data_IF_100855491896
#
_entry.id   IF_100855491896
#
_cell.length_a   1.000
_cell.length_b   1.000
_cell.length_c   1.000
_cell.angle_alpha   90.00
_cell.angle_beta   90.00
_cell.angle_gamma   90.00
#
_symmetry.space_group_name_H-M   'P 1'
#
loop_
_entity.id
_entity.type
_entity.pdbx_description
1 polymer ?
#
# COMPACT_ATOMS: atom_id res chain seq x y z
N UNK A 1 -17.44 2.00 29.29
CA UNK A 1 -17.23 0.84 28.62
C UNK A 1 -15.53 1.10 27.67
N UNK A 2 -15.85 2.51 27.22
CA UNK A 2 -14.24 2.97 26.41
C UNK A 2 -13.48 3.05 27.24
N UNK A 3 -13.61 3.82 28.77
CA UNK A 3 -12.31 3.98 29.64
C UNK A 3 -11.90 2.79 30.31
N UNK A 4 -12.48 2.15 30.41
CA UNK A 4 -11.84 0.22 30.61
C UNK A 4 -10.35 -0.46 29.90
N UNK A 5 -11.09 -0.62 28.45
CA UNK A 5 -10.35 -1.24 27.52
C UNK A 5 -8.78 -0.15 27.09
N UNK A 6 -8.85 0.89 27.34
CA UNK A 6 -7.81 1.97 27.37
C UNK A 6 -6.95 2.20 28.60
N UNK A 7 -7.47 1.98 29.64
CA UNK A 7 -6.35 1.44 30.70
C UNK A 7 -6.08 0.15 30.60
N UNK A 8 -6.73 -0.83 30.02
CA UNK A 8 -6.15 -1.86 29.79
C UNK A 8 -5.06 -2.12 28.65
N UNK A 9 -4.83 -1.36 28.01
CA UNK A 9 -4.07 -1.40 27.01
C UNK A 9 -2.76 -1.07 27.41
N UNK A 10 -3.00 0.08 28.03
CA UNK A 10 -1.64 1.21 29.46
C UNK A 10 -0.38 -0.02 29.81
N UNK A 11 -1.61 -0.84 29.86
CA UNK A 11 -0.63 -2.29 31.32
C UNK A 11 -0.20 -3.30 30.71
N UNK A 12 -0.87 -3.44 29.52
CA UNK A 12 -0.87 -4.99 29.10
C UNK A 12 0.52 -4.82 28.77
N UNK A 13 1.03 -6.27 28.73
CA UNK A 13 2.89 -5.94 27.92
C UNK A 13 2.19 -6.96 26.65
N UNK A 14 3.24 -6.38 25.65
CA UNK A 14 3.22 -7.18 24.39
C UNK A 14 3.67 -8.54 25.16
N UNK A 15 2.55 -9.46 23.48
CA UNK A 15 2.79 -11.07 23.77
C UNK A 15 4.01 -11.05 23.15
N UNK A 16 4.31 -12.44 23.74
CA UNK A 16 5.90 -13.16 23.39
C UNK A 16 5.57 -13.04 21.60
N UNK A 17 6.64 -12.26 20.78
CA UNK A 17 7.03 -11.87 19.83
C UNK A 17 7.10 -13.13 18.79
N UNK A 18 6.69 -13.69 17.76
CA UNK A 18 7.27 -14.88 16.78
C UNK A 18 7.61 -14.42 16.06
N UNK A 19 8.84 -15.47 15.85
CA UNK A 19 10.02 -15.56 15.21
C UNK A 19 9.22 -15.28 13.41
N UNK A 20 10.39 -15.19 12.18
CA UNK A 20 9.90 -14.57 11.32
C UNK A 20 8.67 -13.59 11.43
N UNK A 21 8.40 -12.23 12.15
CA UNK A 21 7.36 -11.90 12.15
C UNK A 21 8.30 -10.82 10.84
N UNK A 22 9.17 -10.10 10.60
CA UNK A 22 9.31 -9.64 9.85
C UNK A 22 9.61 -10.31 8.23
N UNK A 23 9.34 -11.25 8.13
CA UNK A 23 9.17 -11.77 6.65
C UNK A 23 8.39 -12.77 6.56
N UNK A 24 7.11 -11.74 6.32
CA UNK A 24 6.00 -12.96 6.30
C UNK A 24 5.88 -13.81 4.72
N UNK A 25 5.37 -14.83 4.94
CA UNK A 25 5.00 -15.45 3.69
C UNK A 25 3.93 -14.90 3.03
N UNK A 26 3.66 -14.96 1.55
CA UNK A 26 2.25 -15.04 1.37
C UNK A 26 1.06 -15.16 1.75
N UNK A 27 0.61 -16.33 2.07
CA UNK A 27 -0.34 -16.38 2.98
C UNK A 27 -0.56 -15.80 4.50
N UNK A 28 0.32 -15.60 5.01
CA UNK A 28 0.86 -14.90 6.11
C UNK A 28 0.23 -13.45 5.89
N UNK A 29 0.50 -12.89 5.24
CA UNK A 29 0.23 -10.90 4.48
C UNK A 29 -1.14 -11.54 4.26
N UNK A 30 -1.58 -12.15 3.72
CA UNK A 30 -2.86 -12.48 2.93
C UNK A 30 -4.11 -12.55 4.34
N UNK A 31 -3.98 -13.33 5.59
CA UNK A 31 -4.08 -13.11 6.59
C UNK A 31 -4.17 -11.98 7.25
N UNK A 32 -2.65 -11.31 7.50
CA UNK A 32 -2.80 -9.85 7.70
C UNK A 32 -3.41 -8.90 7.32
N UNK A 33 -3.71 -8.87 6.05
CA UNK A 33 -4.62 -7.76 5.38
C UNK A 33 -6.20 -8.60 5.51
N UNK A 34 -6.69 -9.68 5.50
CA UNK A 34 -7.80 -10.08 6.02
C UNK A 34 -8.10 -9.52 7.35
N UNK A 35 -7.29 -9.32 8.46
CA UNK A 35 -7.69 -9.58 9.95
C UNK A 35 -7.56 -7.68 9.74
N UNK A 36 -7.54 -7.12 8.72
CA UNK A 36 -6.84 -5.77 8.83
C UNK A 36 -5.56 -5.09 9.90
N UNK A 37 -4.85 -5.83 10.20
CA UNK A 37 -3.84 -5.59 10.91
C UNK A 37 -3.20 -4.56 10.28
N UNK A 38 -2.72 -3.07 11.42
CA UNK A 38 -2.08 -2.35 10.48
C UNK A 38 -0.47 -2.52 10.02
N UNK A 39 -0.18 -2.38 8.94
CA UNK A 39 0.69 -2.33 8.53
C UNK A 39 2.31 -2.40 9.18
N UNK A 40 2.23 -0.73 9.60
CA UNK A 40 3.36 -0.48 10.71
C UNK A 40 2.85 -0.37 12.05
N UNK A 41 1.79 -1.30 12.72
CA UNK A 41 1.97 -1.83 13.76
C UNK A 41 2.89 -3.12 13.60
N UNK A 42 2.97 -3.96 12.41
CA UNK A 42 3.21 -5.05 12.22
C UNK A 42 4.93 -5.01 11.86
N UNK A 43 4.89 -3.66 11.50
CA UNK A 43 6.41 -3.28 11.35
C UNK A 43 7.26 -3.07 12.54
N UNK A 44 6.41 -2.73 13.76
CA UNK A 44 6.67 -1.87 14.95
C UNK A 44 6.98 -3.33 15.78
N UNK A 45 6.16 -4.06 15.33
CA UNK A 45 6.14 -5.13 16.60
C UNK A 45 7.42 -6.48 16.00
N UNK A 46 7.64 -6.70 14.78
CA UNK A 46 8.87 -7.15 14.03
C UNK A 46 9.91 -6.50 14.46
N UNK A 47 10.16 -5.44 15.06
CA UNK A 47 11.86 -5.01 15.31
C UNK A 47 11.96 -5.68 16.82
N UNK A 48 11.48 -6.36 17.45
CA UNK A 48 11.31 -7.34 18.39
C UNK A 48 11.74 -9.02 17.96
N UNK A 49 11.37 -9.25 16.70
CA UNK A 49 11.27 -10.68 15.86
C UNK A 49 12.71 -11.29 15.77
N UNK A 50 12.86 -12.34 16.45
CA UNK A 50 13.75 -12.91 15.61
C UNK A 50 14.17 -13.46 14.20
N UNK A 51 15.06 -13.65 13.27
CA UNK A 51 14.73 -14.36 12.34
C UNK A 51 14.19 -15.49 12.25
N UNK A 52 13.15 -16.25 10.78
CA UNK A 52 12.92 -17.01 11.12
C UNK A 52 13.65 -18.55 10.91
N UNK A 53 13.18 -19.16 11.59
CA UNK A 53 14.02 -20.71 11.08
C UNK A 53 14.21 -20.67 10.12
N UNK A 54 15.05 -21.02 9.61
CA UNK A 54 15.43 -21.65 7.97
C UNK A 54 14.18 -22.89 7.86
N UNK A 55 13.39 -22.55 6.46
CA UNK A 55 12.23 -23.26 6.48
C UNK A 55 12.56 -24.92 6.24
N UNK A 56 11.95 -25.45 7.47
CA UNK A 56 12.69 -27.04 7.53
C UNK A 56 12.57 -27.74 6.16
N UNK A 57 13.91 -28.00 5.97
CA UNK A 57 13.77 -28.56 4.49
C UNK A 57 12.58 -30.09 5.00
N UNK A 58 11.84 -30.29 3.20
CA UNK A 58 10.92 -31.16 3.51
C UNK A 58 11.76 -32.43 4.60
N UNK A 59 10.71 -33.19 5.24
CA UNK A 59 11.56 -33.85 6.19
C UNK A 59 11.76 -35.31 5.46
N UNK A 60 13.21 -35.52 5.40
CA UNK A 60 13.82 -36.49 4.73
C UNK A 60 12.84 -38.23 5.03
N UNK A 61 13.09 -39.26 4.26
CA UNK A 61 12.35 -40.39 3.93
C UNK A 61 12.66 -40.92 5.44
N UNK A 62 13.78 -41.07 5.87
CA UNK A 62 14.84 -41.56 6.85
C UNK A 62 14.35 -40.78 8.59
N UNK A 63 13.97 -39.26 7.91
CA UNK A 63 13.43 -38.62 9.26
C UNK A 63 11.61 -39.68 9.64
N UNK A 64 10.97 -39.20 8.47
CA UNK A 64 9.61 -39.56 8.91
C UNK A 64 9.62 -41.07 9.48
N UNK A 65 10.35 -41.95 8.73
CA UNK A 65 10.28 -43.49 8.90
C UNK A 65 10.49 -43.35 10.78
N UNK A 66 11.44 -42.83 11.01
CA UNK A 66 11.54 -42.88 12.73
C UNK A 66 10.17 -42.11 13.23
N UNK A 67 9.88 -41.43 12.69
CA UNK A 67 9.07 -41.04 13.81
C UNK A 67 7.88 -41.43 13.41
N UNK A 68 7.62 -41.84 12.31
CA UNK A 68 6.39 -42.95 12.13
C UNK A 68 6.88 -44.19 13.14
N UNK A 69 7.92 -44.64 13.12
CA UNK A 69 7.85 -45.80 14.02
C UNK A 69 7.70 -45.72 15.58
N UNK A 70 8.28 -44.10 16.23
CA UNK A 70 7.67 -43.78 17.40
C UNK A 70 6.04 -43.80 17.70
N UNK A 71 5.23 -43.70 16.98
CA UNK A 71 4.13 -43.95 16.98
C UNK A 71 3.46 -45.00 17.58
N UNK A 72 2.51 -44.66 18.37
CA UNK A 72 1.56 -46.24 19.49
C UNK A 72 1.49 -46.66 18.17
N UNK A 73 0.85 -47.97 18.50
CA UNK A 73 -0.21 -48.77 17.40
C UNK A 73 -1.48 -48.15 16.88
N UNK A 74 -2.32 -48.01 17.88
CA UNK A 74 -3.53 -46.87 17.82
C UNK A 74 -3.05 -46.16 16.91
N UNK A 75 -2.42 -45.06 17.06
CA UNK A 75 -2.42 -43.92 16.30
C UNK A 75 -2.20 -44.28 15.07
N UNK A 76 -1.12 -45.40 14.53
CA UNK A 76 -0.93 -45.92 13.03
C UNK A 76 -2.45 -46.31 12.79
N UNK A 77 -2.54 -47.54 13.06
CA UNK A 77 -3.99 -47.76 13.00
C UNK A 77 -5.38 -46.91 12.88
N UNK A 78 -5.22 -45.79 13.85
CA UNK A 78 -6.01 -44.66 13.32
C UNK A 78 -6.10 -44.06 11.97
N UNK A 79 -4.86 -43.38 12.27
CA UNK A 79 -4.87 -42.56 10.42
C UNK A 79 -4.58 -43.62 9.43
N UNK A 80 -4.23 -45.08 9.39
CA UNK A 80 -4.87 -45.85 8.55
C UNK A 80 -6.01 -46.02 8.04
N UNK A 81 -6.77 -46.74 8.80
CA UNK A 81 -8.19 -46.83 8.58
C UNK A 81 -9.20 -45.28 7.82
N UNK A 82 -9.07 -44.23 8.89
CA UNK A 82 -9.19 -43.15 8.38
C UNK A 82 -8.59 -42.99 6.42
N UNK A 83 -7.80 -43.26 6.06
CA UNK A 83 -6.91 -43.22 5.13
C UNK A 83 -7.87 -44.29 4.00
N UNK A 84 -8.30 -45.77 4.46
CA UNK A 84 -9.17 -46.55 3.70
C UNK A 84 -10.48 -46.05 3.69
N UNK A 85 -11.11 -45.24 4.65
CA UNK A 85 -12.58 -45.12 5.07
C UNK A 85 -12.69 -43.99 3.72
N UNK A 86 -11.74 -43.43 3.15
CA UNK A 86 -11.75 -42.51 1.98
C UNK A 86 -10.81 -40.82 2.20
N UNK A 87 -10.80 -40.01 1.02
CA UNK A 87 -10.17 -38.86 0.67
C UNK A 87 -10.53 -37.76 1.71
N UNK A 88 -9.99 -37.29 2.96
CA UNK A 88 -9.76 -36.18 4.18
C UNK A 88 -9.02 -35.62 3.46
N UNK A 89 -9.18 -34.48 3.16
CA UNK A 89 -8.62 -32.87 2.72
C UNK A 89 -7.16 -33.02 4.09
N UNK A 90 -7.48 -33.03 4.87
CA UNK A 90 -6.16 -32.87 5.99
C UNK A 90 -6.17 -33.73 6.39
N UNK A 91 -5.63 -34.89 6.22
CA UNK A 91 -5.17 -35.87 6.60
C UNK A 91 -3.56 -35.93 6.67
N UNK A 92 -3.24 -35.59 5.64
CA UNK A 92 -1.79 -35.63 5.11
C UNK A 92 -1.13 -34.39 5.88
N UNK A 93 -2.14 -33.31 6.05
CA UNK A 93 -1.31 -32.48 7.49
C UNK A 93 -1.19 -32.39 8.54
N UNK A 94 -2.70 -33.19 9.34
CA UNK A 94 -2.60 -33.77 10.82
C UNK A 94 -1.38 -34.42 10.95
N UNK A 95 -1.49 -35.39 9.30
CA UNK A 95 -0.32 -36.64 10.46
C UNK A 95 1.26 -35.64 9.97
N UNK A 96 1.27 -35.10 9.52
CA UNK A 96 2.74 -34.20 9.25
C UNK A 96 2.43 -33.38 10.58
N UNK A 97 1.48 -32.59 11.12
CA UNK A 97 1.32 -32.28 12.51
C UNK A 97 1.95 -32.98 13.84
N UNK A 98 1.04 -34.04 13.62
CA UNK A 98 1.43 -34.90 14.45
C UNK A 98 2.58 -35.21 14.79
N UNK A 99 3.70 -36.01 13.56
CA UNK A 99 4.75 -36.20 13.48
C UNK A 99 5.88 -35.37 13.84
N UNK A 100 5.37 -34.11 13.36
CA UNK A 100 6.55 -32.51 13.87
C UNK A 100 6.44 -32.26 15.00
N UNK A 101 5.73 -32.67 15.68
CA UNK A 101 5.23 -32.03 17.23
C UNK A 101 4.78 -30.53 17.30
N UNK A 102 4.34 -30.06 18.06
CA UNK A 102 3.96 -29.09 18.69
C UNK A 102 5.36 -27.90 18.80
N UNK A 103 6.06 -27.68 18.13
CA UNK A 103 7.46 -27.43 18.42
C UNK A 103 6.81 -25.50 18.04
N UNK A 104 6.77 -25.20 19.96
CA UNK A 104 6.29 -23.93 20.03
C UNK A 104 7.30 -23.09 19.42
N UNK A 105 6.79 -21.89 18.69
CA UNK A 105 7.11 -21.08 17.87
C UNK A 105 8.43 -20.35 18.48
N UNK A 106 9.69 -20.20 17.82
CA UNK A 106 10.55 -19.56 19.04
C UNK A 106 10.06 -17.87 19.08
N UNK A 107 9.73 -17.53 20.19
CA UNK A 107 9.51 -16.22 20.58
C UNK A 107 10.14 -15.57 21.35
N UNK A 108 10.77 -14.56 21.38
CA UNK A 108 11.10 -13.61 22.05
C UNK A 108 9.83 -12.72 23.36
N UNK A 109 10.28 -12.37 24.33
CA UNK A 109 9.21 -12.11 25.66
C UNK A 109 9.03 -10.69 25.13
N UNK A 110 7.81 -10.31 25.12
CA UNK A 110 8.04 -8.53 24.88
C UNK A 110 8.30 -8.05 26.15
N UNK A 111 8.60 -6.75 26.07
CA UNK A 111 9.21 -5.33 26.97
C UNK A 111 8.33 -4.42 26.94
N UNK A 112 7.83 -4.39 26.09
CA UNK A 112 6.81 -3.17 25.52
C UNK A 112 5.49 -3.12 26.10
N UNK A 113 4.78 -2.16 26.28
CA UNK A 113 3.11 -2.00 26.20
C UNK A 113 2.25 -2.17 24.90
N UNK A 114 0.94 -2.40 25.18
CA UNK A 114 0.39 -2.36 23.75
C UNK A 114 0.19 -1.08 23.50
N UNK A 115 -0.06 -0.04 24.42
CA UNK A 115 0.03 1.92 24.11
C UNK A 115 1.51 1.71 23.30
N UNK A 116 2.61 1.22 23.85
CA UNK A 116 3.66 1.94 23.29
C UNK A 116 4.10 1.57 22.17
N UNK A 117 3.34 0.19 21.43
CA UNK A 117 3.27 -0.47 20.14
C UNK A 117 2.37 0.89 19.05
N UNK A 118 1.87 0.76 19.81
CA UNK A 118 0.78 1.98 19.09
C UNK A 118 1.03 2.84 19.06
N UNK A 119 1.53 3.90 19.67
CA UNK A 119 2.00 5.18 19.43
C UNK A 119 3.17 5.48 18.61
N UNK A 120 4.29 4.05 18.80
CA UNK A 120 4.99 4.12 18.04
C UNK A 120 4.74 3.76 16.52
N UNK A 121 3.65 3.29 16.05
CA UNK A 121 3.14 2.72 14.89
C UNK A 121 2.11 4.15 14.47
N UNK A 122 1.62 4.62 15.21
CA UNK A 122 0.81 5.97 15.04
C UNK A 122 2.07 7.16 14.51
N UNK A 123 3.24 7.19 15.26
CA UNK A 123 4.21 8.03 14.49
C UNK A 123 4.60 7.95 13.12
N UNK A 124 5.09 6.54 12.84
CA UNK A 124 5.66 6.28 11.91
C UNK A 124 4.44 6.30 10.76
N UNK A 125 3.31 5.98 11.04
CA UNK A 125 2.30 6.33 9.73
C UNK A 125 1.85 7.37 9.67
N UNK A 126 2.60 8.37 10.69
CA UNK A 126 2.59 9.70 10.57
C UNK A 126 3.04 10.56 9.85
N UNK A 127 4.35 9.69 9.90
CA UNK A 127 5.97 10.84 9.20
C UNK A 127 5.72 10.09 7.48
N UNK A 128 5.62 8.46 7.38
CA UNK A 128 4.46 7.98 5.73
C UNK A 128 3.96 8.93 5.00
N UNK A 129 2.85 9.21 5.82
CA UNK A 129 2.22 10.19 5.45
C UNK A 129 2.50 11.54 4.65
N UNK A 130 3.55 11.94 5.59
CA UNK A 130 4.03 13.61 5.69
C UNK A 130 5.12 13.34 4.06
N UNK A 131 5.81 12.25 4.15
CA UNK A 131 7.03 11.94 3.37
C UNK A 131 6.37 11.68 2.01
N UNK A 132 5.05 11.08 1.98
CA UNK A 132 4.23 10.72 0.78
C UNK A 132 3.69 12.28 -0.01
N UNK A 133 3.21 13.04 1.03
CA UNK A 133 2.57 14.07 0.84
C UNK A 133 4.00 15.27 0.25
N UNK A 134 4.99 15.20 0.50
CA UNK A 134 5.65 16.13 0.50
C UNK A 134 6.64 15.56 -0.93
N UNK A 135 6.58 14.62 -1.62
CA UNK A 135 7.39 13.43 -2.68
C UNK A 135 6.13 13.86 -3.61
N UNK A 136 5.23 14.07 -3.33
CA UNK A 136 3.26 14.68 -4.44
C UNK A 136 4.10 15.91 -4.69
N UNK A 137 3.95 16.78 -3.87
CA UNK A 137 4.35 18.23 -3.78
C UNK A 137 5.37 18.63 -4.69
N UNK A 138 6.93 17.80 -3.95
CA UNK A 138 8.34 18.15 -4.71
C UNK A 138 7.54 17.23 -6.88
N UNK A 139 6.72 16.24 -6.78
CA UNK A 139 6.79 16.18 -8.46
C UNK A 139 6.07 16.88 -8.93
N UNK A 140 4.94 17.46 -8.32
CA UNK A 140 4.23 18.17 -8.55
C UNK A 140 4.70 19.74 -9.04
N UNK A 141 5.37 20.19 -8.19
CA UNK A 141 6.33 21.57 -8.59
C UNK A 141 7.22 21.27 -9.52
N UNK A 142 8.25 20.37 -9.60
CA UNK A 142 9.02 19.78 -10.26
C UNK A 142 7.94 19.86 -11.75
N UNK A 143 7.42 18.73 -12.06
CA UNK A 143 5.82 19.07 -13.35
C UNK A 143 5.81 20.41 -13.18
N UNK A 144 5.27 21.41 -12.55
CA UNK A 144 4.95 22.62 -13.02
C UNK A 144 6.14 23.83 -13.24
N UNK A 145 7.46 23.25 -12.91
CA UNK A 145 8.05 24.32 -13.55
C UNK A 145 9.23 23.79 -14.27
N UNK A 146 8.75 22.67 -15.18
CA UNK A 146 8.98 22.00 -16.63
C UNK A 146 7.85 22.35 -17.89
N UNK A 147 6.50 22.76 -17.24
CA UNK A 147 5.49 23.15 -17.50
C UNK A 147 6.02 24.54 -17.72
N UNK A 148 5.84 25.27 -17.03
CA UNK A 148 6.38 26.80 -17.23
C UNK A 148 7.66 26.78 -18.01
N UNK A 149 8.63 26.47 -18.57
CA UNK A 149 9.61 26.26 -19.03
C UNK A 149 9.42 26.21 -20.52
N UNK A 150 8.53 25.00 -20.92
CA UNK A 150 8.11 24.15 -22.01
C UNK A 150 6.69 25.41 -22.23
N UNK A 151 6.18 26.37 -21.65
CA UNK A 151 5.00 27.10 -21.73
C UNK A 151 4.47 27.69 -23.38
N UNK A 152 5.96 27.81 -24.54
CA UNK A 152 5.32 28.56 -25.65
C UNK A 152 5.38 27.06 -26.28
N UNK A 153 5.77 26.01 -25.99
CA UNK A 153 5.38 24.61 -26.67
C UNK A 153 3.74 24.20 -26.54
N UNK A 154 4.22 24.57 -25.29
CA UNK A 154 2.42 24.34 -24.59
C UNK A 154 1.00 25.03 -25.47
N UNK A 155 1.50 26.04 -25.43
CA UNK A 155 0.27 27.41 -26.55
C UNK A 155 0.08 27.12 -27.72
N UNK A 156 1.39 26.51 -28.34
CA UNK A 156 1.38 25.90 -29.73
C UNK A 156 0.20 24.88 -29.60
N UNK A 157 0.60 23.73 -28.98
CA UNK A 157 0.08 22.97 -28.95
C UNK A 157 -1.88 22.95 -28.39
N UNK A 158 -2.02 23.97 -27.53
CA UNK A 158 -3.10 24.48 -27.61
C UNK A 158 -3.99 24.98 -28.39
N UNK A 159 -3.09 25.74 -29.43
CA UNK A 159 -3.29 26.54 -30.68
C UNK A 159 -4.13 25.15 -31.66
N UNK A 160 -2.90 24.18 -31.62
CA UNK A 160 -3.29 23.20 -32.88
C UNK A 160 -4.66 22.77 -32.49
N UNK A 161 -4.58 22.24 -31.20
CA UNK A 161 -6.00 21.47 -30.79
C UNK A 161 -6.79 22.47 -31.34
N UNK A 162 -6.94 23.41 -30.80
CA UNK A 162 -8.17 24.76 -31.54
C UNK A 162 -8.51 24.83 -33.11
N UNK A 163 -7.60 24.43 -33.79
CA UNK A 163 -7.39 24.44 -35.09
C UNK A 163 -7.99 23.42 -35.83
N UNK A 164 -7.95 21.79 -35.32
CA UNK A 164 -8.54 20.96 -35.45
C UNK A 164 -10.42 20.96 -35.55
N UNK A 165 -10.75 21.96 -34.86
CA UNK A 165 -12.37 22.13 -34.53
C UNK A 165 -13.12 20.91 -33.97
N UNK A 166 -12.59 20.22 -33.30
CA UNK A 166 -13.21 19.50 -32.91
C UNK A 166 -13.33 19.48 -31.48
N UNK A 167 -14.53 18.70 -30.15
CA UNK A 167 -14.97 18.75 -29.32
C UNK A 167 -13.98 18.24 -28.14
N UNK A 168 -13.42 16.84 -28.61
CA UNK A 168 -12.38 16.43 -27.94
C UNK A 168 -11.09 17.35 -27.16
N UNK A 169 -10.89 17.74 -28.68
CA UNK A 169 -9.84 18.71 -28.82
C UNK A 169 -9.83 20.18 -28.14
N UNK A 170 -10.87 20.90 -27.93
CA UNK A 170 -11.21 21.59 -27.21
C UNK A 170 -10.77 21.83 -26.10
N UNK A 171 -11.71 20.27 -25.52
CA UNK A 171 -11.37 19.87 -23.70
C UNK A 171 -10.08 19.67 -23.79
N UNK A 172 -9.15 19.03 -24.45
CA UNK A 172 -7.86 18.86 -24.70
C UNK A 172 -7.05 20.25 -24.16
N UNK A 173 -7.62 21.22 -25.06
CA UNK A 173 -6.84 22.41 -24.97
C UNK A 173 -7.27 23.20 -23.46
N UNK A 174 -8.67 23.29 -22.81
CA UNK A 174 -8.55 23.79 -21.52
C UNK A 174 -8.05 22.85 -21.14
N UNK A 175 -8.11 21.19 -20.55
CA UNK A 175 -6.48 20.62 -19.99
C UNK A 175 -5.32 21.18 -19.68
N UNK A 176 -4.91 21.47 -20.89
CA UNK A 176 -3.50 22.04 -21.15
C UNK A 176 -3.47 23.80 -20.34
N UNK A 177 -4.23 24.54 -20.74
CA UNK A 177 -4.64 25.68 -20.11
C UNK A 177 -4.90 26.09 -18.56
N UNK A 178 -5.50 24.96 -18.55
CA UNK A 178 -5.43 24.79 -17.03
C UNK A 178 -4.26 24.60 -16.34
N UNK A 179 -3.70 23.39 -16.59
CA UNK A 179 -2.40 23.35 -16.40
C UNK A 179 -1.05 24.11 -16.66
N UNK A 180 -1.29 25.10 -17.41
CA UNK A 180 -0.54 26.44 -17.73
C UNK A 180 -0.62 27.24 -17.14
N UNK A 181 -1.86 27.70 -16.88
CA UNK A 181 -2.49 28.69 -14.97
C UNK A 181 -1.49 28.30 -14.34
N UNK A 182 -1.62 26.75 -14.07
CA UNK A 182 -1.08 26.87 -12.27
C UNK A 182 0.52 26.86 -12.20
N UNK A 183 1.06 26.42 -14.05
CA UNK A 183 2.51 26.86 -13.84
C UNK A 183 3.09 27.67 -13.79
N UNK A 184 2.20 28.95 -14.52
CA UNK A 184 2.60 30.44 -14.67
C UNK A 184 2.86 30.97 -13.24
N UNK A 185 1.20 30.40 -12.63
CA UNK A 185 1.03 31.01 -11.16
C UNK A 185 2.20 30.14 -10.08
N UNK A 186 2.62 29.32 -10.39
CA UNK A 186 3.61 28.71 -9.75
C UNK A 186 5.09 29.25 -9.53
N UNK A 187 5.25 29.84 -10.98
CA UNK A 187 6.69 30.66 -11.61
C UNK A 187 6.45 32.19 -10.92
N UNK A 188 5.63 32.41 -10.69
CA UNK A 188 4.95 34.40 -10.90
C UNK A 188 5.05 34.94 -12.30
N UNK A 189 4.71 34.12 -13.40
CA UNK A 189 4.29 34.61 -14.93
C UNK A 189 2.48 34.64 -15.40
N UNK A 190 2.18 34.19 -13.80
CA UNK A 190 0.42 34.40 -14.37
C UNK A 190 0.37 35.69 -14.84
N UNK A 191 0.97 37.07 -14.56
CA UNK A 191 0.35 37.92 -15.29
C UNK A 191 0.57 37.77 -17.14
N UNK A 192 1.60 37.09 -17.85
CA UNK A 192 1.99 37.28 -19.08
C UNK A 192 0.41 36.16 -19.57
N UNK A 193 0.60 34.75 -18.57
CA UNK A 193 -0.33 34.13 -18.81
C UNK A 193 -1.62 34.90 -19.19
N UNK A 194 -2.67 35.74 -18.20
CA UNK A 194 -3.72 36.28 -18.76
C UNK A 194 -3.34 37.77 -19.46
N UNK A 195 -2.79 38.18 -20.02
CA UNK A 195 -2.42 38.12 -21.55
C UNK A 195 -2.45 37.38 -22.58
N UNK A 196 -1.83 36.51 -22.88
CA UNK A 196 -2.50 35.64 -23.31
C UNK A 196 -3.26 34.82 -24.22
N UNK A 197 -4.36 34.04 -22.83
CA UNK A 197 -5.14 33.94 -22.94
C UNK A 197 -6.28 35.18 -23.07
N UNK A 198 -6.50 36.33 -22.97
CA UNK A 198 -7.20 37.30 -23.19
C UNK A 198 -7.05 37.14 -24.91
N UNK A 199 -5.86 37.78 -25.07
CA UNK A 199 -5.71 37.86 -26.61
C UNK A 199 -6.39 36.42 -27.58
N UNK A 200 -6.06 35.13 -27.09
CA UNK A 200 -6.42 33.70 -27.42
C UNK A 200 -8.02 34.13 -27.57
N UNK A 201 -8.66 34.71 -26.44
CA UNK A 201 -9.88 34.84 -26.46
C UNK A 201 -10.90 35.68 -27.41
N UNK A 202 -10.03 36.82 -27.80
CA UNK A 202 -10.53 37.87 -28.97
C UNK A 202 -10.19 36.76 -30.04
N UNK A 203 -8.98 36.36 -30.54
CA UNK A 203 -9.00 35.43 -31.79
C UNK A 203 -10.03 34.59 -31.77
N UNK A 204 -10.53 33.84 -30.82
CA UNK A 204 -11.51 33.10 -30.93
C UNK A 204 -12.73 33.05 -30.79
N UNK A 205 -12.99 34.23 -30.75
CA UNK A 205 -14.80 34.85 -30.11
C UNK A 205 -15.71 34.36 -31.24
N UNK A 206 -15.55 34.01 -32.31
CA UNK A 206 -16.40 33.61 -33.26
C UNK A 206 -16.71 31.99 -32.73
N UNK A 207 -16.04 31.18 -31.92
CA UNK A 207 -16.36 29.84 -31.73
C UNK A 207 -17.17 29.93 -30.12
N UNK A 208 -18.29 30.00 -30.41
CA UNK A 208 -19.37 29.91 -28.73
C UNK A 208 -18.69 28.56 -27.97
N UNK A 209 -18.77 27.27 -28.38
CA UNK A 209 -18.40 26.11 -27.87
C UNK A 209 -17.00 26.37 -27.26
N UNK A 210 -15.69 26.69 -27.69
CA UNK A 210 -14.68 26.95 -27.15
C UNK A 210 -14.65 28.14 -25.72
N UNK A 211 -15.40 28.94 -25.90
CA UNK A 211 -15.54 30.11 -25.19
C UNK A 211 -16.23 29.69 -24.07
N UNK A 212 -17.40 29.10 -23.97
CA UNK A 212 -18.24 28.18 -22.97
C UNK A 212 -17.79 27.31 -22.02
N UNK A 213 -16.34 26.62 -22.37
CA UNK A 213 -15.75 25.62 -21.50
C UNK A 213 -14.42 26.91 -20.81
N UNK A 214 -13.62 27.79 -22.16
CA UNK A 214 -12.81 28.37 -21.18
C UNK A 214 -13.79 29.18 -19.86
N UNK A 215 -14.86 29.92 -20.09
CA UNK A 215 -15.72 30.30 -19.13
C UNK A 215 -15.81 28.79 -17.74
N UNK A 216 -16.39 28.01 -18.07
CA UNK A 216 -16.67 27.25 -16.97
C UNK A 216 -15.26 26.74 -16.06
N UNK A 217 -14.08 26.67 -17.15
CA UNK A 217 -13.06 26.65 -16.05
C UNK A 217 -12.33 27.91 -15.57
N UNK A 218 -12.92 28.98 -15.58
CA UNK A 218 -12.21 30.22 -15.24
C UNK A 218 -11.26 30.25 -15.73
N UNK A 219 -10.78 30.40 -16.89
CA UNK A 219 -9.79 30.71 -17.59
C UNK A 219 -10.19 31.79 -18.47
N UNK A 220 -9.81 33.11 -17.26
CA UNK A 220 -9.57 35.01 -17.43
C UNK A 220 -8.39 35.18 -17.37
#
# INVERSE_FOLDING_TARGET
>A
MQDDDEEEYRTATEPPVPAGLADLTAPQRALADYLRVDADLLSIAAQSSSAAPEPTAKPTKKELQRLIAALSAKEKDGFLLRLALGPELHLHTELLHRLRGTTAPATNPGSRTAAHLLDAAHTRRTERRRREQRRKAEVRAQHLTALAHDAESVWRQVEAHIATKQTNAYDRAVALLRDLRDACDHVGSGADFRQRITHLRETYQRRPGLIHRLNTHNLR
#
